data_IF_431367693402
#
_entry.id   IF_431367693402
#
_cell.length_a   1.000
_cell.length_b   1.000
_cell.length_c   1.000
_cell.angle_alpha   90.00
_cell.angle_beta   90.00
_cell.angle_gamma   90.00
#
_symmetry.space_group_name_H-M   'P 1'
#
loop_
_entity.id
_entity.type
_entity.pdbx_description
1 polymer ?
#
# COMPACT_ATOMS: atom_id res chain seq x y z
N UNK A 1 20.68 14.75 7.58
CA UNK A 1 19.64 14.79 8.51
C UNK A 1 17.99 14.86 7.71
N UNK A 2 18.22 15.58 6.34
CA UNK A 2 17.49 16.00 5.65
C UNK A 2 15.98 14.60 5.32
N UNK A 3 16.50 13.70 4.78
CA UNK A 3 16.13 12.60 4.31
C UNK A 3 15.08 11.87 5.22
N UNK A 4 15.75 11.48 6.50
CA UNK A 4 14.97 10.73 7.88
C UNK A 4 13.65 11.51 8.17
N UNK A 5 13.90 13.23 8.09
CA UNK A 5 12.72 14.48 8.47
C UNK A 5 11.96 14.10 7.00
N UNK A 6 12.30 14.12 5.88
CA UNK A 6 11.37 13.77 4.83
C UNK A 6 10.73 12.53 4.52
N UNK A 7 11.02 11.70 5.18
CA UNK A 7 10.15 10.47 5.17
C UNK A 7 9.69 10.24 5.96
N UNK A 8 9.76 10.95 7.37
CA UNK A 8 8.55 10.99 8.28
C UNK A 8 7.16 11.33 8.00
N UNK A 9 6.41 10.71 7.78
CA UNK A 9 4.81 10.56 7.17
C UNK A 9 3.72 10.53 8.76
N UNK A 10 4.56 10.63 9.65
CA UNK A 10 3.64 10.99 11.01
C UNK A 10 2.96 12.38 11.25
N UNK A 11 2.45 12.72 12.29
CA UNK A 11 1.79 13.54 12.84
C UNK A 11 2.65 15.05 12.72
N UNK A 12 4.04 14.69 12.81
CA UNK A 12 5.18 15.32 13.23
C UNK A 12 6.21 15.90 12.18
N UNK A 13 5.22 15.07 10.54
CA UNK A 13 6.17 15.54 9.70
C UNK A 13 6.33 17.02 9.40
N UNK A 14 7.67 17.67 9.29
CA UNK A 14 7.88 18.69 8.72
C UNK A 14 6.92 19.57 7.77
N UNK A 15 6.36 20.77 8.01
CA UNK A 15 5.44 21.45 6.65
C UNK A 15 6.01 21.40 5.57
N UNK A 16 7.80 21.90 5.27
CA UNK A 16 8.30 21.58 4.59
C UNK A 16 8.37 20.62 3.40
N UNK A 17 8.33 19.66 4.02
CA UNK A 17 8.17 18.16 3.24
C UNK A 17 7.01 17.93 2.90
N UNK A 18 6.02 18.73 3.04
CA UNK A 18 4.79 18.55 1.87
C UNK A 18 5.09 19.65 0.86
N UNK A 19 5.48 20.69 0.90
CA UNK A 19 5.93 21.54 -0.46
C UNK A 19 7.44 20.72 -1.36
N UNK A 20 8.24 20.44 -0.47
CA UNK A 20 9.42 18.96 -1.22
C UNK A 20 8.23 17.88 -1.77
N UNK A 21 6.83 17.16 -1.76
CA UNK A 21 6.42 16.68 -2.44
C UNK A 21 5.99 16.99 -3.87
N UNK A 22 5.29 18.18 -3.77
CA UNK A 22 5.11 19.23 -4.50
C UNK A 22 6.29 19.76 -5.58
N UNK A 23 7.27 19.84 -4.95
CA UNK A 23 7.79 19.86 -6.04
C UNK A 23 8.86 18.87 -6.72
N UNK A 24 8.90 17.96 -6.14
CA UNK A 24 9.18 16.63 -6.45
C UNK A 24 8.32 16.02 -7.54
N UNK A 25 6.93 16.37 -7.18
CA UNK A 25 5.94 15.69 -8.23
C UNK A 25 5.95 16.35 -9.73
N UNK A 26 6.80 17.90 -9.80
CA UNK A 26 6.39 18.77 -10.94
C UNK A 26 7.80 18.31 -11.89
N UNK A 27 8.97 17.67 -10.89
CA UNK A 27 9.75 17.19 -11.68
C UNK A 27 9.83 15.68 -12.16
N UNK A 28 9.10 14.93 -12.55
CA UNK A 28 9.06 13.78 -12.65
C UNK A 28 9.31 13.35 -13.88
N UNK A 29 10.26 11.97 -14.22
CA UNK A 29 11.02 11.72 -14.81
C UNK A 29 10.16 11.22 -16.40
N UNK A 30 10.67 11.78 -17.61
CA UNK A 30 10.01 11.45 -18.87
C UNK A 30 9.50 9.51 -19.08
N UNK A 31 10.38 8.63 -18.42
CA UNK A 31 10.17 7.40 -18.77
C UNK A 31 8.97 7.04 -17.72
N UNK A 32 8.06 7.94 -16.60
CA UNK A 32 7.23 7.48 -15.53
C UNK A 32 6.14 8.28 -16.51
N UNK A 33 5.62 8.70 -17.66
CA UNK A 33 4.90 9.30 -18.18
C UNK A 33 4.33 10.36 -17.55
N UNK A 34 2.61 10.37 -17.84
CA UNK A 34 1.98 11.60 -17.99
C UNK A 34 1.19 11.33 -16.75
N UNK A 35 1.91 11.41 -15.14
CA UNK A 35 1.09 11.08 -13.79
C UNK A 35 0.16 12.23 -13.80
N UNK A 36 -1.23 11.94 -13.22
CA UNK A 36 -2.22 12.76 -12.84
C UNK A 36 -1.87 13.51 -11.56
N UNK A 37 -1.69 15.18 -10.99
CA UNK A 37 -1.30 15.99 -10.68
C UNK A 37 -2.15 14.89 -8.84
N UNK A 38 -3.28 14.15 -9.23
CA UNK A 38 -3.79 13.81 -7.15
C UNK A 38 -3.44 12.59 -7.37
N UNK A 39 -2.76 11.98 -8.19
CA UNK A 39 -2.15 10.47 -8.24
C UNK A 39 -0.71 10.84 -7.46
N UNK A 40 -0.08 11.63 -7.34
CA UNK A 40 1.30 11.92 -6.92
C UNK A 40 2.03 12.72 -5.28
N UNK A 41 1.78 11.37 -4.74
CA UNK A 41 1.80 11.61 -3.00
C UNK A 41 3.20 11.48 -2.57
N UNK A 42 3.69 10.35 -2.96
CA UNK A 42 5.15 10.56 -2.25
C UNK A 42 6.63 9.26 -2.96
N UNK A 43 7.16 9.40 -3.57
CA UNK A 43 7.59 8.95 -4.77
C UNK A 43 8.72 7.29 -4.06
N UNK A 44 8.81 7.51 -2.37
CA UNK A 44 9.40 6.36 -1.97
C UNK A 44 8.10 5.66 -1.52
N UNK A 45 6.88 5.45 -1.84
CA UNK A 45 5.51 4.88 -1.70
C UNK A 45 5.19 4.31 -3.02
N UNK A 46 5.94 4.72 -4.34
CA UNK A 46 4.97 4.90 -5.50
C UNK A 46 6.39 4.78 -6.45
N UNK A 47 5.68 4.17 -7.89
CA UNK A 47 6.76 3.33 -8.79
C UNK A 47 7.15 4.38 -9.75
N UNK A 48 7.16 6.19 -9.42
CA UNK A 48 7.48 6.66 -10.24
C UNK A 48 8.89 7.89 -9.64
N UNK A 49 10.16 8.10 -10.46
CA UNK A 49 11.21 9.05 -9.96
C UNK A 49 11.23 10.39 -10.91
N UNK A 50 11.47 11.34 -9.38
CA UNK A 50 12.13 12.39 -10.27
C UNK A 50 13.26 12.76 -11.15
N UNK A 51 13.28 13.71 -12.15
CA UNK A 51 14.03 13.36 -13.19
C UNK A 51 15.43 14.25 -11.97
N UNK A 52 16.36 13.77 -11.71
CA UNK A 52 17.78 14.19 -10.92
C UNK A 52 19.22 14.36 -11.37
N UNK A 53 18.96 14.64 -13.13
CA UNK A 53 20.14 14.89 -13.87
C UNK A 53 20.39 16.60 -13.78
N UNK A 54 21.38 16.48 -14.36
CA UNK A 54 22.00 17.71 -14.27
C UNK A 54 20.94 18.92 -15.16
N UNK A 55 20.35 18.18 -16.17
CA UNK A 55 19.14 19.26 -16.88
C UNK A 55 18.18 19.12 -16.21
N UNK A 56 17.91 18.85 -15.13
CA UNK A 56 16.69 18.98 -14.43
C UNK A 56 16.30 20.57 -13.79
N UNK A 57 15.48 20.96 -13.37
CA UNK A 57 15.31 22.43 -12.72
C UNK A 57 14.94 21.94 -11.50
N UNK A 58 15.08 20.64 -11.01
CA UNK A 58 15.09 20.59 -9.57
C UNK A 58 16.13 21.37 -8.94
N UNK A 59 15.70 21.92 -7.42
CA UNK A 59 16.78 22.16 -6.69
C UNK A 59 17.97 21.40 -5.91
N UNK A 60 19.08 22.20 -6.31
CA UNK A 60 20.22 21.02 -6.43
C UNK A 60 20.17 20.11 -5.18
N UNK A 61 20.08 20.86 -3.76
CA UNK A 61 19.79 20.08 -2.27
C UNK A 61 18.60 18.95 -2.80
N UNK A 62 17.54 18.90 -2.97
CA UNK A 62 16.28 17.98 -3.04
C UNK A 62 16.69 17.11 -4.37
N UNK A 63 18.10 17.25 -5.26
CA UNK A 63 18.86 16.31 -6.59
C UNK A 63 19.63 15.82 -5.65
N UNK A 64 20.19 16.41 -4.45
CA UNK A 64 21.41 15.41 -3.61
C UNK A 64 20.54 14.92 -2.41
N UNK A 65 19.65 14.73 -2.33
CA UNK A 65 18.77 14.19 -1.16
C UNK A 65 17.83 12.81 -1.86
N UNK A 66 17.45 12.69 -3.19
CA UNK A 66 17.26 11.78 -4.02
C UNK A 66 18.22 11.04 -4.63
N UNK A 67 19.34 11.26 -5.01
CA UNK A 67 20.64 10.76 -5.07
C UNK A 67 21.18 10.21 -3.81
N UNK A 68 21.30 10.57 -2.82
CA UNK A 68 21.39 9.75 -1.55
C UNK A 68 20.56 8.46 -1.22
N UNK A 69 19.53 8.96 -1.47
CA UNK A 69 18.37 7.88 -1.28
C UNK A 69 18.53 6.89 -2.17
N UNK A 70 18.55 7.51 -3.65
CA UNK A 70 19.18 6.31 -4.74
C UNK A 70 19.88 5.58 -3.99
N UNK A 71 21.19 6.09 -4.01
CA UNK A 71 23.16 5.10 -3.59
C UNK A 71 22.25 4.49 -2.91
N UNK A 72 21.88 4.67 -1.69
CA UNK A 72 21.18 4.03 -0.32
C UNK A 72 20.27 2.97 -0.34
N UNK A 73 19.55 2.79 -1.46
CA UNK A 73 18.42 1.83 -1.80
C UNK A 73 17.14 2.04 -0.50
N UNK A 74 17.25 3.12 -0.10
CA UNK A 74 15.93 3.43 0.53
C UNK A 74 14.68 3.19 -0.06
N UNK A 75 13.91 2.65 0.45
CA UNK A 75 12.27 2.13 0.17
C UNK A 75 11.54 2.02 1.05
N UNK A 76 10.34 1.65 0.92
CA UNK A 76 9.34 1.19 2.36
C UNK A 76 9.65 -0.62 1.70
N UNK A 77 10.00 -1.12 2.47
CA UNK A 77 10.32 -2.17 3.00
C UNK A 77 10.54 -3.02 3.91
N UNK A 78 9.23 -3.06 4.38
CA UNK A 78 8.55 -3.67 5.56
C UNK A 78 8.66 -4.91 5.12
N UNK A 79 8.78 -6.22 6.34
CA UNK A 79 8.91 -7.59 5.79
C UNK A 79 7.72 -8.14 6.10
N UNK A 80 6.98 -7.40 6.91
CA UNK A 80 5.62 -7.68 7.34
C UNK A 80 4.76 -6.87 7.64
N UNK A 81 3.57 -6.39 7.10
CA UNK A 81 2.96 -5.49 7.50
C UNK A 81 1.63 -5.57 7.71
N UNK A 82 0.71 -4.96 8.74
CA UNK A 82 -0.41 -5.35 9.51
C UNK A 82 -1.34 -4.68 8.13
N UNK A 83 -2.68 -4.91 9.10
CA UNK A 83 -3.89 -4.83 7.49
C UNK A 83 -3.78 -2.98 7.78
N UNK A 84 -3.81 -2.41 8.77
CA UNK A 84 -3.74 -0.93 9.20
C UNK A 84 -2.99 -0.16 8.38
N UNK A 85 -1.66 -0.83 8.54
CA UNK A 85 -0.63 -0.29 7.34
C UNK A 85 -0.92 0.07 5.89
N UNK A 86 -1.36 -1.27 5.13
CA UNK A 86 -1.77 -1.99 4.03
C UNK A 86 -2.70 -0.86 3.80
N UNK A 87 -3.59 -0.42 4.39
CA UNK A 87 -4.79 0.24 4.12
C UNK A 87 -4.45 1.95 3.78
N UNK A 88 -2.91 2.48 4.67
CA UNK A 88 -3.07 3.39 4.38
C UNK A 88 -1.89 3.77 3.22
N UNK A 89 -1.30 2.93 2.28
CA UNK A 89 -0.73 2.87 1.42
C UNK A 89 -1.33 3.68 0.41
N UNK A 90 -0.60 4.52 -0.73
CA UNK A 90 -1.13 5.10 -2.13
C UNK A 90 -1.66 4.07 -2.98
N UNK A 91 -3.08 3.79 -3.79
CA UNK A 91 -3.55 2.94 -4.87
C UNK A 91 -2.63 3.54 -6.20
N UNK A 92 -2.80 4.67 -6.32
CA UNK A 92 -2.26 5.07 -7.84
C UNK A 92 -0.69 4.96 -7.52
N UNK A 93 -0.19 4.07 -8.86
CA UNK A 93 1.39 4.04 -9.21
C UNK A 93 1.83 3.33 -8.17
N UNK A 94 1.38 2.13 -6.90
CA UNK A 94 1.33 1.48 -5.82
C UNK A 94 2.60 0.81 -6.01
N UNK A 95 3.41 0.44 -5.12
CA UNK A 95 5.08 -0.16 -5.96
C UNK A 95 4.54 -1.72 -5.96
N UNK A 96 3.75 -2.42 -5.29
CA UNK A 96 3.71 -4.24 -5.29
C UNK A 96 2.19 -3.76 -6.63
N UNK A 97 2.31 -2.77 -7.44
CA UNK A 97 1.83 -2.96 -8.44
C UNK A 97 2.10 -4.60 -9.70
N UNK A 98 1.16 -4.68 -9.96
CA UNK A 98 1.41 -5.83 -11.19
C UNK A 98 1.32 -4.74 -12.38
N UNK A 99 1.78 -5.47 -13.62
CA UNK A 99 1.73 -4.43 -14.93
C UNK A 99 0.50 -3.98 -15.70
N UNK A 100 -1.02 -4.52 -14.95
CA UNK A 100 -2.17 -4.44 -15.35
C UNK A 100 -2.77 -3.30 -14.69
N UNK A 101 -2.11 -3.18 -13.34
CA UNK A 101 -2.66 -1.89 -12.47
C UNK A 101 -1.74 -0.50 -13.15
N UNK A 102 -0.86 -0.48 -13.49
CA UNK A 102 -0.24 0.39 -14.02
C UNK A 102 -0.85 0.95 -15.39
N UNK A 103 -1.15 0.32 -16.45
CA UNK A 103 -2.05 0.71 -17.51
C UNK A 103 -3.86 0.98 -17.19
N UNK A 104 -4.02 0.96 -15.72
CA UNK A 104 -5.05 1.55 -15.28
C UNK A 104 -5.10 2.80 -14.37
N UNK A 105 -4.06 2.98 -14.09
CA UNK A 105 -3.61 4.43 -13.70
C UNK A 105 -4.25 5.82 -14.09
N UNK A 106 -4.08 5.40 -16.26
CA UNK A 106 -4.26 6.75 -16.69
C UNK A 106 -5.56 6.51 -17.68
N UNK A 107 -6.25 6.25 -17.11
CA UNK A 107 -7.84 6.10 -17.37
C UNK A 107 -9.30 7.57 -16.97
N UNK A 108 -9.93 7.40 -17.79
CA UNK A 108 -11.34 8.53 -17.62
C UNK A 108 -12.27 8.18 -16.36
N UNK A 109 -12.14 6.55 -15.93
CA UNK A 109 -12.36 5.82 -14.65
C UNK A 109 -11.76 6.60 -14.01
N UNK A 110 -10.34 6.42 -13.91
CA UNK A 110 -9.70 6.74 -12.48
C UNK A 110 -9.53 7.63 -12.54
N UNK A 111 -9.76 9.03 -13.30
CA UNK A 111 -9.89 10.15 -13.21
C UNK A 111 -10.95 10.56 -12.56
N UNK A 112 -12.07 10.07 -12.53
CA UNK A 112 -13.68 9.84 -12.43
C UNK A 112 -13.42 9.67 -10.21
N UNK A 113 -12.12 8.33 -10.31
CA UNK A 113 -12.12 7.98 -8.95
C UNK A 113 -11.02 8.94 -8.25
N UNK A 114 -10.42 9.20 -8.70
CA UNK A 114 -9.41 10.17 -7.89
C UNK A 114 -10.43 11.68 -7.86
N UNK A 115 -11.19 12.70 -8.20
CA UNK A 115 -11.80 13.64 -8.22
C UNK A 115 -13.11 13.62 -7.78
N UNK A 116 -13.99 12.60 -7.89
CA UNK A 116 -15.38 12.40 -8.07
C UNK A 116 -15.56 11.92 -6.77
N UNK A 117 -14.67 10.55 -6.25
CA UNK A 117 -14.66 9.77 -4.99
C UNK A 117 -13.31 9.87 -4.71
N UNK A 118 -12.71 10.50 -4.68
CA UNK A 118 -11.41 11.17 -3.69
C UNK A 118 -10.57 9.95 -3.32
N UNK A 119 -10.44 9.07 -4.30
CA UNK A 119 -9.82 7.61 -4.39
C UNK A 119 -8.14 8.31 -3.96
N UNK A 120 -7.22 8.01 -3.01
CA UNK A 120 -6.37 7.86 -2.44
C UNK A 120 -4.92 6.65 -2.75
N UNK A 121 -5.84 6.18 -1.44
CA UNK A 121 -5.46 4.82 -0.45
C UNK A 121 -6.19 3.66 -0.94
N UNK A 122 -5.50 2.71 -0.51
CA UNK A 122 -6.06 1.48 -0.68
C UNK A 122 -7.28 1.51 0.46
N UNK A 123 -7.51 1.97 1.41
CA UNK A 123 -8.27 1.93 1.70
C UNK A 123 -9.96 2.50 1.51
N UNK A 124 -9.64 3.85 0.86
CA UNK A 124 -10.50 4.56 -0.31
C UNK A 124 -10.90 3.76 -1.28
N UNK A 125 -10.36 3.09 -2.27
CA UNK A 125 -10.59 2.11 -3.35
C UNK A 125 -11.18 0.81 -2.77
N UNK A 126 -10.93 0.42 -1.88
CA UNK A 126 -11.34 -0.81 -1.02
C UNK A 126 -12.79 -0.41 -0.60
N UNK A 127 -13.18 0.97 0.17
CA UNK A 127 -14.79 1.50 0.28
C UNK A 127 -14.95 1.29 -0.91
N UNK A 128 -14.89 1.98 -1.95
CA UNK A 128 -15.47 1.93 -2.78
C UNK A 128 -15.73 0.75 -3.72
N UNK A 129 -14.99 -0.39 -3.82
CA UNK A 129 -14.98 -1.42 -4.16
C UNK A 129 -16.72 -2.42 -3.67
N UNK A 130 -16.27 -2.63 -2.29
CA UNK A 130 -17.24 -3.26 -1.58
C UNK A 130 -18.71 -3.07 -1.93
N UNK A 131 -18.90 -2.13 -2.14
CA UNK A 131 -20.54 -1.48 -3.02
C UNK A 131 -20.86 -2.43 -3.90
N UNK A 132 -19.90 -3.61 -4.48
CA UNK A 132 -20.76 -4.13 -5.65
C UNK A 132 -21.28 -5.62 -5.21
N UNK A 133 -21.85 -5.77 -3.89
CA UNK A 133 -22.49 -7.03 -3.29
C UNK A 133 -23.64 -7.28 -4.02
N UNK A 134 -23.93 -7.12 -4.78
CA UNK A 134 -25.30 -6.99 -5.92
C UNK A 134 -24.56 -8.31 -7.13
N UNK A 135 -25.64 -9.18 -6.82
CA UNK A 135 -25.53 -9.59 -8.07
C UNK A 135 -26.26 -9.30 -9.02
N UNK A 136 -26.57 -8.06 -9.66
CA UNK A 136 -27.20 -7.04 -10.28
C UNK A 136 -26.16 -6.29 -11.04
N UNK A 137 -26.06 -6.42 -12.06
CA UNK A 137 -25.45 -5.35 -12.80
C UNK A 137 -26.43 -4.65 -13.94
N UNK A 138 -26.50 -3.63 -13.11
CA UNK A 138 -27.12 -2.38 -13.92
C UNK A 138 -26.91 -2.22 -15.32
N UNK A 139 -27.84 -2.26 -16.35
CA UNK A 139 -27.79 -2.31 -18.02
C UNK A 139 -27.07 -0.55 -18.01
N UNK A 140 -27.77 0.01 -17.32
CA UNK A 140 -27.29 1.95 -17.76
C UNK A 140 -26.39 2.39 -16.80
N UNK A 141 -25.61 1.73 -15.92
CA UNK A 141 -25.27 2.50 -14.64
C UNK A 141 -26.35 3.56 -13.80
N UNK A 142 -27.74 2.87 -14.18
CA UNK A 142 -29.24 3.71 -13.41
C UNK A 142 -29.53 3.05 -12.43
N UNK A 143 -28.56 2.50 -11.66
CA UNK A 143 -28.47 2.25 -10.14
C UNK A 143 -28.93 2.96 -8.91
N UNK A 144 -30.30 2.70 -8.34
CA UNK A 144 -31.22 4.20 -7.74
C UNK A 144 -30.64 3.93 -6.22
N UNK A 145 -30.10 3.50 -5.93
CA UNK A 145 -29.21 2.94 -4.44
C UNK A 145 -28.61 3.99 -3.97
N UNK A 146 -28.95 4.45 -2.48
CA UNK A 146 -28.41 5.74 -1.92
C UNK A 146 -26.87 5.66 -2.22
N UNK A 147 -25.52 5.05 -2.42
CA UNK A 147 -24.34 5.04 -2.83
C UNK A 147 -24.11 5.61 -4.07
N UNK A 148 -24.64 4.99 -5.42
CA UNK A 148 -24.82 5.72 -6.34
C UNK A 148 -25.63 6.46 -6.45
N UNK A 149 -26.37 7.24 -5.87
CA UNK A 149 -27.31 8.16 -5.93
C UNK A 149 -26.19 9.10 -5.07
N UNK A 150 -25.81 9.25 -4.03
CA UNK A 150 -24.48 10.15 -3.15
C UNK A 150 -23.25 10.16 -4.05
N UNK A 151 -22.87 9.22 -5.12
CA UNK A 151 -21.90 9.11 -5.92
C UNK A 151 -22.19 10.42 -7.15
N UNK A 152 -23.49 10.37 -8.00
CA UNK A 152 -23.77 11.07 -8.87
C UNK A 152 -23.89 12.46 -8.31
N UNK A 153 -24.17 13.01 -6.87
CA UNK A 153 -24.30 14.39 -6.50
C UNK A 153 -22.79 14.94 -6.09
N UNK A 154 -21.55 13.82 -6.12
CA UNK A 154 -20.39 14.00 -6.23
C UNK A 154 -19.82 14.49 -7.57
N UNK A 155 -20.95 14.31 -9.19
CA UNK A 155 -20.39 14.39 -10.31
C UNK A 155 -19.85 13.02 -11.16
N UNK A 156 -19.90 11.90 -9.65
CA UNK A 156 -19.92 10.44 -11.02
C UNK A 156 -21.19 10.40 -12.00
N UNK A 157 -20.60 10.36 -13.30
CA UNK A 157 -21.66 10.24 -14.18
C UNK A 157 -22.03 8.82 -14.32
N UNK A 158 -21.44 7.83 -13.95
CA UNK A 158 -21.23 6.48 -14.07
C UNK A 158 -20.98 5.32 -12.81
N UNK A 159 -21.64 5.78 -11.80
CA UNK A 159 -20.81 5.04 -9.95
C UNK A 159 -20.75 3.33 -10.49
N UNK A 160 -21.94 2.92 -11.15
CA UNK A 160 -21.42 1.37 -11.16
C UNK A 160 -20.49 0.82 -11.83
N UNK A 161 -19.93 1.54 -12.61
CA UNK A 161 -18.35 1.35 -13.72
C UNK A 161 -17.64 1.95 -12.78
N UNK A 162 -17.72 2.93 -11.94
CA UNK A 162 -16.63 3.40 -10.71
C UNK A 162 -16.29 2.25 -9.94
N UNK A 163 -17.30 2.11 -9.64
CA UNK A 163 -16.99 0.56 -8.59
C UNK A 163 -16.38 -0.82 -8.93
N UNK A 164 -17.00 -0.91 -10.24
CA UNK A 164 -16.30 -2.36 -11.24
C UNK A 164 -14.90 -2.01 -11.51
N UNK A 165 -14.08 -0.60 -11.88
CA UNK A 165 -12.91 -0.53 -12.05
C UNK A 165 -12.20 -0.50 -10.43
N UNK A 166 -13.38 -0.32 -9.53
CA UNK A 166 -12.48 -0.15 -8.23
C UNK A 166 -12.13 -1.23 -7.18
N UNK A 167 -12.98 -2.45 -8.05
CA UNK A 167 -12.93 -4.09 -7.71
C UNK A 167 -11.48 -4.36 -8.49
N UNK A 168 -11.51 -3.77 -9.72
CA UNK A 168 -10.64 -4.85 -10.72
C UNK A 168 -9.12 -3.83 -10.38
N UNK A 169 -9.22 -2.42 -10.33
CA UNK A 169 -7.49 -1.93 -9.53
C UNK A 169 -7.60 -2.45 -8.08
N UNK A 170 -8.23 -2.95 -7.52
CA UNK A 170 -8.01 -3.39 -5.98
C UNK A 170 -7.49 -4.83 -6.62
N UNK A 171 -7.70 -5.93 -7.11
CA UNK A 171 -7.81 -7.22 -7.29
C UNK A 171 -6.09 -7.21 -8.00
N UNK A 172 -5.50 -6.38 -8.38
CA UNK A 172 -4.22 -6.08 -9.02
C UNK A 172 -3.26 -6.08 -8.11
N UNK A 173 -3.51 -5.62 -6.89
CA UNK A 173 -2.74 -5.05 -5.81
C UNK A 173 -2.53 -6.60 -5.30
N UNK A 174 -0.42 -6.96 -5.24
CA UNK A 174 -0.08 -8.32 -4.79
C UNK A 174 -0.60 -8.89 -3.33
N UNK A 175 -0.74 -10.14 -3.04
CA UNK A 175 -1.22 -10.51 -1.85
C UNK A 175 -0.54 -9.47 -0.75
N UNK A 176 1.05 -9.52 -0.70
CA UNK A 176 1.67 -8.72 0.30
C UNK A 176 1.45 -7.79 0.43
N UNK A 177 0.56 -6.54 -0.19
CA UNK A 177 0.21 -5.24 0.09
C UNK A 177 -1.16 -5.21 0.03
N UNK A 178 -2.13 -6.25 -0.07
CA UNK A 178 -3.41 -6.28 -0.27
C UNK A 178 -4.25 -6.65 1.08
N UNK A 179 -5.08 -5.50 1.60
CA UNK A 179 -5.84 -5.13 2.92
C UNK A 179 -6.24 -6.65 3.45
N UNK A 180 -7.25 -7.17 2.51
CA UNK A 180 -7.88 -8.63 2.61
C UNK A 180 -6.88 -9.96 2.79
N UNK A 181 -5.16 -9.99 2.62
CA UNK A 181 -5.08 -10.85 2.52
C UNK A 181 -4.09 -10.57 3.34
N UNK A 182 -4.15 -11.80 4.52
CA UNK A 182 -3.50 -11.86 6.03
C UNK A 182 -2.28 -11.83 5.91
N UNK A 183 -1.56 -11.03 6.80
CA UNK A 183 0.22 -11.48 6.74
C UNK A 183 0.24 -12.66 7.10
N UNK A 184 1.23 -13.65 6.89
CA UNK A 184 1.77 -14.39 7.22
C UNK A 184 2.00 -15.24 8.77
N UNK A 185 1.24 -15.85 9.55
CA UNK A 185 1.48 -16.10 10.95
C UNK A 185 3.09 -17.01 11.03
N UNK A 186 3.63 -16.10 11.54
CA UNK A 186 5.19 -16.66 11.78
C UNK A 186 5.47 -17.33 13.33
N UNK A 187 4.91 -17.12 14.49
CA UNK A 187 4.24 -17.71 16.01
C UNK A 187 5.89 -16.27 16.70
N UNK A 188 6.39 -15.40 15.66
CA UNK A 188 6.87 -14.32 16.30
C UNK A 188 6.30 -13.50 17.41
N UNK A 189 5.48 -12.95 16.84
CA UNK A 189 4.90 -11.69 17.58
C UNK A 189 4.34 -12.10 19.08
N UNK A 190 4.36 -11.84 20.66
CA UNK A 190 3.88 -12.06 21.50
C UNK A 190 2.78 -11.61 21.47
N UNK A 191 1.90 -12.68 22.64
CA UNK A 191 0.54 -12.71 22.53
C UNK A 191 0.16 -11.35 24.03
N UNK A 192 -1.28 -10.94 23.58
CA UNK A 192 -1.37 -9.46 24.81
C UNK A 192 -0.70 -9.98 26.27
N UNK A 193 -1.40 -11.14 26.81
CA UNK A 193 -0.30 -11.81 27.59
C UNK A 193 0.65 -11.93 27.97
N UNK A 194 1.18 -12.13 27.14
CA UNK A 194 3.40 -11.75 27.12
C UNK A 194 3.52 -10.87 27.37
N UNK A 195 2.87 -9.94 26.50
CA UNK A 195 3.46 -8.14 26.63
C UNK A 195 3.01 -7.82 28.02
N UNK A 196 1.74 -7.87 28.42
CA UNK A 196 1.58 -7.65 29.94
C UNK A 196 2.54 -7.91 31.19
N UNK A 197 2.30 -9.40 30.76
CA UNK A 197 3.65 -9.79 31.55
C UNK A 197 5.29 -9.47 31.59
N UNK A 198 5.39 -8.93 30.35
CA UNK A 198 6.60 -8.49 30.12
C UNK A 198 6.47 -6.46 30.37
N UNK A 199 5.69 -6.14 30.57
CA UNK A 199 5.55 -4.89 31.13
C UNK A 199 5.70 -4.85 32.82
N UNK A 200 4.93 -5.89 33.25
CA UNK A 200 5.28 -6.25 34.80
C UNK A 200 6.21 -6.33 35.41
N UNK A 201 7.11 -7.79 34.63
CA UNK A 201 8.62 -7.56 34.81
C UNK A 201 9.45 -6.57 34.52
N UNK A 202 9.11 -5.46 33.56
CA UNK A 202 9.83 -4.58 33.54
C UNK A 202 9.98 -3.61 34.76
N UNK A 203 8.12 -3.08 35.06
CA UNK A 203 8.24 -2.73 36.71
C UNK A 203 8.99 -3.52 37.94
N UNK A 204 9.18 -4.43 37.77
CA UNK A 204 9.67 -4.93 38.93
C UNK A 204 11.27 -5.84 38.83
N UNK A 205 11.82 -5.10 37.63
CA UNK A 205 13.26 -5.31 37.12
C UNK A 205 13.53 -6.68 37.09
N UNK A 206 12.47 -7.61 36.59
CA UNK A 206 12.82 -9.14 36.28
C UNK A 206 12.70 -8.75 34.80
N UNK A 207 12.77 -10.71 34.56
CA UNK A 207 13.28 -11.41 33.16
C UNK A 207 12.14 -11.17 32.42
N UNK A 208 12.70 -10.37 31.17
CA UNK A 208 11.22 -10.18 30.02
C UNK A 208 11.64 -10.94 28.88
N UNK A 209 10.45 -11.07 28.51
CA UNK A 209 10.25 -12.23 27.30
C UNK A 209 10.88 -10.82 26.39
N UNK A 210 12.15 -11.72 25.36
CA UNK A 210 12.23 -10.82 23.87
C UNK A 210 11.13 -11.20 23.05
N UNK A 211 10.95 -9.99 22.23
CA UNK A 211 9.72 -9.88 21.35
C UNK A 211 10.18 -10.17 19.86
N UNK A 212 10.87 -11.72 19.38
CA UNK A 212 11.26 -11.06 17.76
C UNK A 212 10.31 -10.66 16.69
N UNK A 213 9.00 -9.92 16.99
CA UNK A 213 8.28 -9.52 16.02
C UNK A 213 9.08 -8.73 14.92
N UNK A 214 8.60 -9.35 13.74
CA UNK A 214 8.91 -8.59 12.45
C UNK A 214 7.86 -7.55 11.76
N UNK A 215 6.56 -7.86 12.38
CA UNK A 215 5.47 -6.95 11.87
C UNK A 215 5.26 -5.52 12.28
N UNK A 216 5.54 -5.06 11.20
CA UNK A 216 5.27 -3.13 11.36
C UNK A 216 3.91 -3.37 11.72
N UNK A 217 4.02 -2.37 12.88
CA UNK A 217 2.39 -1.48 13.35
C UNK A 217 2.53 -0.11 13.37
N UNK A 218 3.88 0.37 13.68
CA UNK A 218 4.06 1.64 14.14
C UNK A 218 3.57 2.98 12.84
N UNK A 219 3.49 2.52 11.99
CA UNK A 219 3.02 3.63 10.90
C UNK A 219 3.94 3.38 9.65
N UNK A 220 3.39 4.26 8.40
CA UNK A 220 4.32 4.25 7.11
C UNK A 220 6.12 4.55 7.22
N UNK A 221 5.92 5.68 8.46
CA UNK A 221 7.65 6.11 8.12
C UNK A 221 8.31 4.97 8.78
N UNK A 222 8.06 4.26 9.93
CA UNK A 222 8.64 2.88 10.60
C UNK A 222 9.23 1.95 9.43
N UNK A 223 8.49 1.87 8.51
CA UNK A 223 8.89 0.93 7.28
C UNK A 223 9.85 1.48 6.02
N UNK A 224 10.47 2.37 6.07
CA UNK A 224 11.37 2.84 5.39
C UNK A 224 12.79 2.46 5.94
N UNK A 225 13.13 1.74 4.95
CA UNK A 225 14.63 0.63 5.20
C UNK A 225 15.56 1.33 3.90
N UNK A 226 17.19 1.56 4.36
CA UNK A 226 18.27 1.71 3.69
C UNK A 226 19.04 0.22 3.40
N UNK A 227 19.93 0.15 2.62
CA UNK A 227 20.48 -1.30 1.97
C UNK A 227 19.47 -1.74 1.50
N UNK A 228 17.92 -1.97 0.93
CA UNK A 228 17.28 -2.53 0.45
C UNK A 228 17.54 -3.07 -1.20
N UNK A 229 17.39 -4.81 -0.79
CA UNK A 229 17.20 -5.60 -2.25
C UNK A 229 16.25 -5.36 -2.31
N UNK A 230 15.80 -4.37 -3.95
CA UNK A 230 14.73 -4.29 -4.60
C UNK A 230 13.93 -5.48 -4.88
N UNK A 231 14.34 -6.28 -4.67
CA UNK A 231 13.67 -7.86 -5.20
C UNK A 231 13.04 -8.43 -3.87
N UNK A 232 12.94 -7.73 -2.64
CA UNK A 232 12.14 -8.04 -1.16
C UNK A 232 10.89 -7.46 -1.90
N UNK A 233 10.54 -6.37 -2.45
CA UNK A 233 9.04 -6.23 -2.84
C UNK A 233 8.36 -7.14 -3.31
N UNK A 234 8.91 -7.85 -4.04
CA UNK A 234 8.03 -9.14 -4.81
C UNK A 234 7.88 -10.21 -4.24
N UNK A 235 8.88 -10.93 -3.53
CA UNK A 235 9.10 -11.88 -2.82
C UNK A 235 8.62 -11.44 -1.06
N UNK A 236 7.58 -12.45 -0.39
CA UNK A 236 7.15 -12.26 0.60
C UNK A 236 8.98 -13.04 1.48
N UNK A 237 8.80 -12.49 2.50
CA UNK A 237 9.93 -13.03 3.58
C UNK A 237 9.97 -14.81 3.27
N UNK A 238 11.05 -15.31 3.60
CA UNK A 238 11.08 -16.43 3.87
C UNK A 238 10.05 -17.08 5.44
N UNK A 239 9.54 -17.87 5.12
CA UNK A 239 8.96 -18.27 6.63
C UNK A 239 9.17 -19.46 6.88
N UNK A 240 9.21 -19.19 7.93
CA UNK A 240 9.61 -20.32 9.17
C UNK A 240 8.12 -21.70 8.92
N UNK A 241 8.26 -22.70 8.47
CA UNK A 241 7.11 -23.63 8.12
C UNK A 241 6.53 -23.70 9.40
N UNK A 242 5.05 -24.05 9.75
CA UNK A 242 4.45 -24.28 10.84
C UNK A 242 4.39 -25.30 11.40
N UNK A 243 5.43 -25.70 12.55
CA UNK A 243 5.25 -27.20 13.19
C UNK A 243 4.17 -27.45 13.74
N UNK A 244 3.99 -28.87 13.19
CA UNK A 244 2.72 -29.67 13.09
C UNK A 244 2.43 -30.37 12.08
N UNK A 245 1.36 -31.48 12.78
CA UNK A 245 0.98 -32.27 11.23
C UNK A 245 0.62 -31.55 10.10
N UNK A 246 0.97 -31.61 8.95
CA UNK A 246 0.35 -30.63 7.61
C UNK A 246 -0.16 -32.18 7.43
N UNK A 247 -1.65 -32.49 7.58
CA UNK A 247 -2.32 -32.92 6.44
C UNK A 247 -2.40 -32.82 5.64
N UNK A 248 -1.49 -33.61 4.71
CA UNK A 248 -2.12 -33.18 3.12
C UNK A 248 -3.38 -33.95 2.73
N UNK A 249 -4.60 -32.96 2.70
CA UNK A 249 -5.66 -33.77 2.13
C UNK A 249 -5.50 -34.36 1.10
N UNK A 250 -5.14 -35.79 1.20
CA UNK A 250 -4.72 -36.88 0.05
C UNK A 250 -6.61 -36.83 -0.71
N UNK A 251 -6.39 -36.79 -2.18
CA UNK A 251 -7.50 -36.29 -3.13
C UNK A 251 -8.18 -38.15 -2.59
N UNK A 252 -9.46 -38.61 -2.20
CA UNK A 252 -9.61 -39.89 -2.06
C UNK A 252 -10.88 -40.46 -3.08
N UNK A 253 -10.66 -41.25 -3.89
CA UNK A 253 -11.79 -41.55 -4.91
C UNK A 253 -12.34 -42.89 -3.90
N UNK A 254 -13.45 -42.40 -4.16
CA UNK A 254 -14.62 -43.70 -3.71
C UNK A 254 -15.04 -44.07 -4.70
N UNK A 255 -14.90 -45.51 -4.70
CA UNK A 255 -15.93 -46.40 -5.79
C UNK A 255 -17.38 -47.03 -5.03
N UNK A 256 -18.37 -46.53 -5.51
CA UNK A 256 -19.41 -46.97 -4.88
C UNK A 256 -19.57 -48.37 -5.67
N UNK A 257 -20.24 -49.32 -5.28
CA UNK A 257 -20.08 -50.46 -5.90
C UNK A 257 -21.95 -51.03 -5.83
N UNK A 258 -22.07 -51.01 -7.21
CA UNK A 258 -24.24 -50.98 -7.18
C UNK A 258 -24.40 -52.33 -6.81
#
# INVERSE_FOLDING_TARGET
MWLRSYLNLTESRPKWAFLVDSIIGKHITRSAGQIRPEAKINTFLQTWDPNTSGSSDLPGYLKRMMKVAKKHNVSFAAIKIDKKLKKQLPIWYHMGADARLRKLNNNVISDCLRKSHNVVSIADIHKVALHLNTQYAPPENDCECHTCARDRRRGCKHPFTCHVAARKILSTVRPKWHPDQPSPEDGLTLTNNQKNRNAEADENDDRVTFNPSVTERAGISAAFRAFVDPETHDNPPAMREKWGRVVTEEAMTIYIAG
#
